data_IF_328981761622
#
_entry.id   IF_328981761622
#
_cell.length_a   1.000
_cell.length_b   1.000
_cell.length_c   1.000
_cell.angle_alpha   90.00
_cell.angle_beta   90.00
_cell.angle_gamma   90.00
#
_symmetry.space_group_name_H-M   'P 1'
#
loop_
_entity.id
_entity.type
_entity.pdbx_description
1 polymer ?
#
# COMPACT_ATOMS: atom_id res chain seq x y z
N UNK A 1 15.27 -8.73 9.78
CA UNK A 1 14.48 -9.89 8.84
C UNK A 1 13.74 -9.75 7.64
N UNK A 2 12.13 -9.14 7.88
CA UNK A 2 11.22 -8.76 6.95
C UNK A 2 11.11 -8.28 5.89
N UNK A 3 12.41 -6.92 5.93
CA UNK A 3 13.22 -5.91 4.90
C UNK A 3 13.82 -6.91 3.83
N UNK A 4 14.78 -7.79 4.81
CA UNK A 4 15.64 -8.52 4.13
C UNK A 4 14.96 -9.15 3.18
N UNK A 5 14.15 -10.10 3.21
CA UNK A 5 12.96 -11.39 2.69
C UNK A 5 12.47 -9.96 1.50
N UNK A 6 12.14 -9.06 1.88
CA UNK A 6 10.98 -8.39 1.01
C UNK A 6 12.37 -7.73 -0.13
N UNK A 7 13.17 -7.22 0.28
CA UNK A 7 14.58 -6.93 -0.82
C UNK A 7 14.39 -7.71 -1.38
N UNK A 8 14.89 -9.11 -1.28
CA UNK A 8 15.35 -10.61 -2.03
C UNK A 8 14.05 -10.84 -3.05
N UNK A 9 12.51 -10.54 -2.46
CA UNK A 9 11.15 -10.64 -3.23
C UNK A 9 11.23 -10.14 -4.48
N UNK A 10 11.20 -8.47 -3.99
CA UNK A 10 11.39 -7.74 -5.13
C UNK A 10 12.47 -7.87 -6.19
N UNK A 11 13.95 -8.21 -6.12
CA UNK A 11 14.72 -8.44 -6.66
C UNK A 11 14.70 -9.31 -7.99
N UNK A 12 13.96 -10.53 -7.67
CA UNK A 12 13.60 -11.15 -8.61
C UNK A 12 12.47 -10.55 -9.87
N UNK A 13 12.00 -9.92 -9.11
CA UNK A 13 11.47 -8.80 -10.23
C UNK A 13 12.32 -8.55 -11.38
N UNK A 14 12.20 -8.39 -12.59
CA UNK A 14 12.16 -6.93 -13.42
C UNK A 14 11.49 -5.79 -13.41
N UNK A 15 11.53 -4.25 -12.50
CA UNK A 15 11.01 -3.45 -12.39
C UNK A 15 10.94 -2.95 -14.44
N UNK A 16 9.94 -2.23 -15.18
CA UNK A 16 9.50 -1.78 -16.00
C UNK A 16 9.85 -0.09 -15.84
N UNK A 17 10.08 0.69 -16.84
CA UNK A 17 10.77 1.68 -16.96
C UNK A 17 9.89 2.95 -16.07
N UNK A 18 8.48 2.60 -16.77
CA UNK A 18 7.79 3.58 -16.63
C UNK A 18 6.53 2.80 -15.19
N UNK A 19 7.73 2.05 -14.38
CA UNK A 19 6.81 1.58 -12.94
C UNK A 19 7.61 2.00 -11.86
N UNK A 20 7.16 2.88 -10.84
CA UNK A 20 7.88 3.03 -9.57
C UNK A 20 7.67 2.08 -8.52
N UNK A 21 9.02 2.02 -7.77
CA UNK A 21 8.66 0.97 -6.67
C UNK A 21 8.41 1.74 -4.87
N UNK A 22 7.90 1.35 -3.88
CA UNK A 22 7.80 2.33 -2.72
C UNK A 22 8.39 0.58 -2.21
N UNK A 23 8.61 0.89 -0.50
CA UNK A 23 8.53 0.66 0.69
C UNK A 23 8.02 0.92 1.85
N UNK A 24 7.48 0.06 2.71
CA UNK A 24 7.07 0.38 4.03
C UNK A 24 7.59 -0.41 5.35
N UNK A 25 6.90 -0.36 6.30
CA UNK A 25 7.61 -1.08 6.84
C UNK A 25 7.18 -0.61 8.31
N UNK A 26 6.42 -1.95 9.17
CA UNK A 26 6.00 -1.24 10.56
C UNK A 26 6.02 -2.38 11.68
N UNK A 27 6.02 -2.53 13.22
CA UNK A 27 5.60 -3.38 13.90
C UNK A 27 4.60 -3.03 14.39
N UNK A 28 3.68 -3.85 14.36
CA UNK A 28 1.75 -3.84 14.25
C UNK A 28 1.79 -4.03 15.66
N UNK A 29 0.68 -2.54 16.34
CA UNK A 29 0.63 -2.13 17.19
C UNK A 29 2.30 -2.22 18.80
N UNK A 30 3.06 -1.81 18.43
CA UNK A 30 4.74 -1.71 18.79
C UNK A 30 5.07 -3.00 19.49
N UNK A 31 4.16 -3.70 19.64
CA UNK A 31 4.44 -5.64 20.15
C UNK A 31 3.75 -6.58 19.29
N UNK A 32 3.23 -6.54 18.53
CA UNK A 32 2.89 -7.73 17.52
C UNK A 32 3.86 -7.89 16.31
N UNK A 33 2.91 -8.62 15.05
CA UNK A 33 4.00 -9.21 14.31
C UNK A 33 4.62 -7.44 13.29
N UNK A 34 5.67 -8.55 12.97
CA UNK A 34 6.77 -7.31 12.03
C UNK A 34 6.57 -7.59 10.64
N UNK A 35 6.01 -6.17 10.13
CA UNK A 35 5.18 -6.55 8.53
C UNK A 35 6.63 -5.32 7.42
N UNK A 36 7.16 -6.11 6.41
CA UNK A 36 7.22 -4.93 5.41
C UNK A 36 6.65 -5.12 4.08
N UNK A 37 5.96 -3.86 3.44
CA UNK A 37 5.29 -4.31 1.89
C UNK A 37 6.19 -3.50 1.13
N UNK A 38 6.46 -4.07 -0.32
CA UNK A 38 6.87 -3.22 -1.41
C UNK A 38 5.35 -3.12 -2.30
N UNK A 39 5.17 -1.95 -2.69
CA UNK A 39 4.54 -1.59 -4.00
C UNK A 39 5.79 -1.13 -4.94
N UNK A 40 4.89 -2.11 -6.45
CA UNK A 40 5.13 -1.26 -7.79
C UNK A 40 3.64 -1.13 -8.07
N UNK A 41 4.05 0.38 -8.94
CA UNK A 41 2.80 1.31 -9.26
C UNK A 41 3.04 1.90 -10.62
N UNK A 42 2.31 2.63 -11.59
CA UNK A 42 2.20 3.31 -12.62
C UNK A 42 1.66 4.49 -12.40
N UNK A 43 2.28 5.65 -12.64
CA UNK A 43 1.25 6.71 -12.97
C UNK A 43 0.87 7.30 -14.15
N UNK A 44 -0.36 6.98 -14.58
CA UNK A 44 -0.54 7.62 -16.07
C UNK A 44 -0.59 9.10 -16.15
N UNK A 45 -0.31 9.83 -17.79
CA UNK A 45 -0.03 10.96 -17.91
C UNK A 45 -1.59 11.62 -17.12
N UNK A 46 -2.51 11.04 -17.04
CA UNK A 46 -4.08 11.43 -16.43
C UNK A 46 -3.69 11.71 -15.18
N UNK A 47 -2.61 11.53 -14.31
CA UNK A 47 -2.55 11.29 -12.93
C UNK A 47 -3.41 9.86 -12.47
N UNK A 48 -3.60 8.81 -12.99
CA UNK A 48 -4.36 7.98 -12.91
C UNK A 48 -3.08 7.07 -11.96
N UNK A 49 -3.71 6.35 -10.72
CA UNK A 49 -2.68 5.21 -10.10
C UNK A 49 -3.13 4.19 -10.29
N UNK A 50 -2.12 3.49 -11.13
CA UNK A 50 -2.45 1.64 -11.32
C UNK A 50 -1.57 0.99 -10.68
N UNK A 51 -2.04 0.08 -9.50
CA UNK A 51 -1.17 -0.82 -8.81
C UNK A 51 -0.55 -2.29 -9.51
N UNK A 52 0.48 -2.80 -10.14
CA UNK A 52 1.00 -3.76 -10.51
C UNK A 52 1.23 -4.56 -10.13
N UNK A 53 2.04 -4.68 -8.97
CA UNK A 53 2.30 -5.52 -7.85
C UNK A 53 2.52 -5.22 -6.56
N UNK A 54 2.27 -6.63 -5.61
CA UNK A 54 2.71 -6.35 -4.21
C UNK A 54 3.68 -7.43 -3.74
N UNK A 55 4.38 -6.96 -2.68
CA UNK A 55 5.09 -7.90 -1.98
C UNK A 55 5.29 -8.02 -0.81
N UNK A 56 4.29 -8.82 -0.03
CA UNK A 56 4.37 -8.29 1.62
C UNK A 56 5.54 -10.30 1.77
N UNK A 57 6.45 -9.50 3.35
CA UNK A 57 7.19 -10.42 4.28
C UNK A 57 6.52 -10.09 5.45
N UNK A 58 5.93 -10.71 6.27
CA UNK A 58 5.74 -11.26 7.74
C UNK A 58 6.19 -11.93 8.14
N UNK A 59 6.41 -11.26 9.58
CA UNK A 59 7.06 -12.05 11.05
C UNK A 59 6.05 -11.96 11.90
N UNK A 60 5.56 -13.09 12.12
CA UNK A 60 4.52 -13.57 13.21
C UNK A 60 4.77 -14.41 14.12
N UNK A 61 5.66 -14.60 14.29
CA UNK A 61 6.64 -15.49 15.07
C UNK A 61 6.43 -17.27 14.96
N UNK A 62 6.13 -17.81 15.88
CA UNK A 62 5.76 -19.50 15.45
C UNK A 62 4.16 -19.11 14.89
N UNK A 63 4.29 -20.02 13.73
CA UNK A 63 3.22 -20.03 12.71
C UNK A 63 2.00 -21.05 13.34
N UNK A 64 1.49 -21.05 13.93
CA UNK A 64 0.38 -22.00 14.02
C UNK A 64 -0.79 -22.25 12.64
N UNK A 65 -0.75 -21.21 11.67
CA UNK A 65 -1.98 -21.24 10.37
C UNK A 65 -1.46 -20.53 9.40
N UNK A 66 -0.30 -20.85 8.90
CA UNK A 66 0.14 -20.24 7.48
C UNK A 66 -0.50 -19.28 6.43
N UNK A 67 -1.84 -20.21 5.70
CA UNK A 67 -2.39 -19.65 4.73
C UNK A 67 -3.37 -18.64 5.37
N UNK A 68 -3.81 -18.77 7.06
CA UNK A 68 -4.32 -17.68 7.83
C UNK A 68 -4.04 -16.29 7.69
N UNK A 69 -2.34 -16.30 8.01
CA UNK A 69 -1.55 -15.29 7.84
C UNK A 69 -1.49 -14.60 6.32
N UNK A 70 -1.43 -15.51 5.64
CA UNK A 70 -1.38 -14.93 3.87
C UNK A 70 -2.69 -14.18 3.51
N UNK A 71 -3.69 -15.06 3.66
CA UNK A 71 -4.83 -14.21 3.87
C UNK A 71 -5.14 -13.52 3.93
N UNK A 72 -5.21 -13.04 5.59
CA UNK A 72 -5.25 -11.69 6.54
C UNK A 72 -4.45 -10.95 5.96
N UNK A 73 -2.83 -11.26 5.60
CA UNK A 73 -1.83 -9.84 5.50
C UNK A 73 -2.76 -9.47 3.30
N UNK A 74 -2.99 -10.49 2.32
CA UNK A 74 -3.59 -10.11 1.13
C UNK A 74 -4.79 -9.26 1.52
N UNK A 75 -5.51 -9.77 2.06
CA UNK A 75 -7.05 -8.71 2.44
C UNK A 75 -6.74 -7.22 3.25
N UNK A 76 -5.59 -7.60 3.92
CA UNK A 76 -5.10 -6.47 4.57
C UNK A 76 -4.42 -4.98 3.70
N UNK A 77 -3.65 -5.89 2.92
CA UNK A 77 -3.17 -4.86 1.78
C UNK A 77 -4.05 -4.41 0.77
N UNK A 78 -5.37 -5.47 -0.04
CA UNK A 78 -6.27 -4.74 -0.93
C UNK A 78 -6.98 -3.90 0.11
N UNK A 79 -7.48 -3.90 1.28
CA UNK A 79 -8.09 -3.00 2.11
C UNK A 79 -7.38 -1.76 2.17
N UNK A 80 -6.39 -1.89 2.58
CA UNK A 80 -5.28 -0.55 3.00
C UNK A 80 -4.88 0.16 1.73
N UNK A 81 -5.26 -0.65 0.35
CA UNK A 81 -5.12 0.49 -0.54
C UNK A 81 -6.21 0.69 -1.38
N UNK A 82 -7.48 0.44 -1.16
CA UNK A 82 -8.22 1.43 -1.22
C UNK A 82 -8.69 2.21 -0.42
N UNK A 83 -8.13 2.49 0.61
CA UNK A 83 -8.16 3.60 2.02
C UNK A 83 -7.45 4.67 1.26
N UNK A 84 -6.74 4.22 0.80
CA UNK A 84 -5.23 4.68 0.00
C UNK A 84 -5.63 5.70 -1.21
N UNK A 85 -6.19 5.00 -1.93
CA UNK A 85 -6.54 5.53 -3.47
C UNK A 85 -7.85 6.10 -3.90
N UNK A 86 -9.08 5.27 -2.84
CA UNK A 86 -9.90 5.58 -2.91
C UNK A 86 -11.48 6.13 -2.47
N UNK A 87 -11.07 6.21 -0.77
CA UNK A 87 -12.19 6.27 0.02
C UNK A 87 -12.32 7.22 0.61
N UNK A 88 -13.07 8.14 0.53
CA UNK A 88 -13.24 9.30 0.48
C UNK A 88 -14.54 10.06 1.13
N UNK A 89 -14.93 10.25 2.39
CA UNK A 89 -16.55 10.28 3.09
C UNK A 89 -16.60 12.02 2.42
N UNK A 90 -17.69 12.23 1.54
CA UNK A 90 -17.53 13.23 1.48
C UNK A 90 -19.03 14.21 2.14
N UNK A 91 -18.38 15.07 2.43
CA UNK A 91 -20.04 15.84 3.06
C UNK A 91 -20.18 17.48 2.65
N UNK A 92 -20.98 17.71 2.98
CA UNK A 92 -21.36 19.10 2.92
C UNK A 92 -21.76 20.30 4.17
N UNK A 93 -22.23 21.25 4.62
CA UNK A 93 -22.50 21.78 5.79
C UNK A 93 -23.87 21.31 6.57
N UNK A 94 -24.00 20.08 6.02
CA UNK A 94 -25.74 19.89 6.61
C UNK A 94 -25.66 18.14 6.06
N UNK A 95 -24.80 17.85 5.55
CA UNK A 95 -25.25 16.33 5.51
C UNK A 95 -23.45 15.30 5.01
N UNK A 96 -23.93 14.17 4.99
CA UNK A 96 -22.79 13.39 4.10
C UNK A 96 -23.38 13.31 3.11
N UNK A 97 -22.70 13.39 1.74
CA UNK A 97 -23.01 13.40 0.14
C UNK A 97 -22.74 11.93 -0.15
N UNK A 98 -21.38 11.09 0.56
CA UNK A 98 -21.64 9.79 0.00
C UNK A 98 -22.12 8.77 0.49
N UNK A 99 -23.29 8.75 0.02
CA UNK A 99 -24.27 7.32 1.07
C UNK A 99 -24.36 6.42 0.62
N UNK A 100 -23.93 6.13 -0.73
CA UNK A 100 -23.89 5.01 -1.59
C UNK A 100 -22.44 4.78 -2.36
N UNK A 101 -22.74 3.23 -2.32
CA UNK A 101 -21.70 2.67 -3.62
C UNK A 101 -21.35 3.38 -4.70
N UNK A 102 -21.89 4.06 -5.08
CA UNK A 102 -21.75 4.96 -6.17
C UNK A 102 -21.05 6.26 -5.92
N UNK A 103 -21.14 6.78 -4.77
CA UNK A 103 -20.50 7.67 -4.60
C UNK A 103 -19.33 7.37 -3.23
N UNK A 104 -19.44 6.53 -2.89
CA UNK A 104 -17.93 5.94 -1.86
C UNK A 104 -17.43 4.76 -2.47
N UNK A 105 -16.39 5.09 -3.10
CA UNK A 105 -15.65 4.11 -4.12
C UNK A 105 -14.97 3.46 -3.34
N UNK A 106 -15.01 1.97 -3.98
CA UNK A 106 -13.63 1.15 -3.23
C UNK A 106 -12.93 0.59 -4.57
N UNK A 107 -11.91 0.08 -4.05
CA UNK A 107 -11.17 -0.47 -5.17
C UNK A 107 -11.92 -1.66 -5.70
N UNK A 108 -12.02 -1.56 -6.97
CA UNK A 108 -12.43 -3.21 -7.49
C UNK A 108 -11.38 -3.84 -7.80
N UNK A 109 -11.69 -4.92 -8.70
CA UNK A 109 -11.19 -6.57 -8.38
C UNK A 109 -10.30 -6.44 -9.80
N UNK A 110 -10.39 -5.28 -10.56
CA UNK A 110 -9.80 -5.03 -11.94
C UNK A 110 -8.29 -4.06 -11.66
N UNK A 111 -8.64 -3.31 -9.96
CA UNK A 111 -7.36 -2.90 -9.59
C UNK A 111 -6.40 -3.54 -8.35
N UNK A 112 -7.00 -4.44 -8.30
CA UNK A 112 -6.03 -5.40 -7.49
C UNK A 112 -4.81 -6.03 -7.91
N UNK A 113 -3.51 -5.33 -7.31
CA UNK A 113 -1.85 -5.92 -8.10
C UNK A 113 -2.02 -7.46 -7.59
N UNK A 114 -0.98 -7.80 -8.28
CA UNK A 114 -0.64 -8.79 -8.24
C UNK A 114 0.37 -9.43 -6.83
N UNK A 115 -0.17 -9.70 -6.44
CA UNK A 115 0.04 -9.83 -4.48
C UNK A 115 0.97 -11.21 -4.00
N UNK A 116 2.27 -11.53 -3.79
CA UNK A 116 3.47 -11.98 -3.50
C UNK A 116 3.48 -12.02 -2.04
N UNK A 117 3.36 -12.82 -0.87
CA UNK A 117 3.32 -13.16 0.32
C UNK A 117 4.32 -13.98 0.75
N UNK A 118 5.33 -13.82 1.54
CA UNK A 118 5.99 -14.45 2.12
C UNK A 118 5.58 -14.40 4.04
N UNK A 119 5.62 -15.76 4.73
CA UNK A 119 5.44 -15.67 6.02
C UNK A 119 6.98 -16.53 6.22
N UNK A 120 7.44 -15.38 7.54
CA UNK A 120 8.51 -16.36 8.09
C UNK A 120 8.03 -16.41 9.26
N UNK A 121 9.23 -18.19 9.05
CA UNK A 121 8.36 -18.58 10.49
C UNK A 121 9.48 -18.56 11.56
N UNK A 122 9.39 -19.00 12.62
CA UNK A 122 10.19 -18.77 14.09
C UNK A 122 9.59 -19.51 15.18
N UNK A 123 9.86 -20.69 14.51
CA UNK A 123 9.61 -21.89 15.48
C UNK A 123 10.16 -21.94 16.98
N UNK A 124 9.61 -21.77 18.16
CA UNK A 124 9.54 -21.40 19.66
C UNK A 124 9.51 -20.06 20.04
N UNK A 125 9.39 -19.22 18.91
CA UNK A 125 9.23 -17.94 19.44
C UNK A 125 7.48 -17.80 19.62
N UNK A 126 7.09 -16.35 20.64
CA UNK A 126 5.78 -16.28 20.97
C UNK A 126 4.98 -16.15 19.75
N UNK A 127 3.69 -16.38 19.37
CA UNK A 127 2.57 -16.24 18.76
C UNK A 127 2.00 -15.02 18.51
N UNK A 128 2.51 -14.19 17.31
CA UNK A 128 2.47 -12.62 17.22
C UNK A 128 1.07 -12.58 16.66
N UNK A 129 0.22 -11.34 16.71
CA UNK A 129 -0.79 -11.00 16.12
C UNK A 129 -0.75 -10.22 15.22
N UNK A 130 -1.82 -10.91 13.69
CA UNK A 130 -1.32 -10.33 12.41
C UNK A 130 -3.09 -9.12 11.69
N UNK A 131 -3.84 -8.79 12.65
CA UNK A 131 -4.83 -8.53 12.32
C UNK A 131 -4.89 -7.70 11.13
N UNK A 132 -4.16 -6.25 11.28
CA UNK A 132 -3.89 -5.12 10.52
C UNK A 132 -2.41 -4.47 10.44
N UNK A 133 -1.62 -5.85 10.29
CA UNK A 133 -0.04 -5.26 10.39
C UNK A 133 0.15 -5.03 9.24
N UNK A 134 -0.32 -5.31 7.91
CA UNK A 134 0.05 -4.72 6.70
C UNK A 134 -0.49 -3.43 6.23
N UNK A 135 -1.77 -3.06 6.89
CA UNK A 135 -2.46 -0.89 6.82
C UNK A 135 -1.30 -0.34 6.43
N UNK A 136 -0.63 -0.22 7.60
CA UNK A 136 0.69 0.58 8.12
C UNK A 136 1.50 0.69 7.29
N UNK A 137 2.54 -0.37 6.93
CA UNK A 137 3.27 -0.62 5.92
C UNK A 137 2.83 -0.39 4.26
N UNK A 138 1.38 -0.96 4.03
CA UNK A 138 1.00 -0.61 2.54
C UNK A 138 0.66 1.03 2.36
N UNK A 139 0.27 2.04 3.11
CA UNK A 139 -0.03 3.28 2.83
C UNK A 139 1.35 3.59 2.31
N UNK A 140 2.55 3.39 3.54
CA UNK A 140 3.60 4.08 3.62
C UNK A 140 4.23 3.62 2.36
N UNK A 141 4.47 2.36 1.78
CA UNK A 141 4.76 1.77 0.66
C UNK A 141 4.54 2.56 -0.76
N UNK A 142 2.80 2.37 -1.07
CA UNK A 142 2.08 3.42 -1.83
C UNK A 142 2.85 5.28 -1.86
N UNK A 143 2.83 5.55 -0.45
CA UNK A 143 3.30 7.19 -0.85
C UNK A 143 4.97 7.30 -1.56
N UNK A 144 5.38 6.14 -0.91
CA UNK A 144 7.10 6.31 -1.00
C UNK A 144 7.44 5.81 -2.62
N UNK A 145 6.16 5.04 -3.36
CA UNK A 145 6.08 4.47 -4.77
C UNK A 145 5.95 5.79 -5.63
N UNK A 146 4.89 6.54 -4.83
CA UNK A 146 3.83 8.23 -5.29
C UNK A 146 5.05 8.74 -5.58
N UNK A 147 5.93 9.15 -4.79
CA UNK A 147 6.84 9.90 -4.61
C UNK A 147 8.29 9.43 -5.04
N UNK A 148 8.48 8.33 -5.57
CA UNK A 148 9.57 7.95 -6.74
C UNK A 148 9.04 8.17 -8.23
N UNK A 149 7.37 8.01 -8.35
CA UNK A 149 6.70 8.38 -9.52
C UNK A 149 6.93 9.82 -9.52
N UNK A 150 6.73 11.08 -8.91
CA UNK A 150 6.18 12.14 -8.99
C UNK A 150 7.54 13.10 -8.38
N UNK A 151 8.74 12.40 -8.40
CA UNK A 151 9.33 13.49 -7.29
C UNK A 151 9.39 14.85 -6.21
N UNK A 152 8.23 14.15 -5.28
CA UNK A 152 7.46 15.06 -4.29
C UNK A 152 6.47 14.15 -3.56
N UNK A 153 6.74 14.62 -2.33
CA UNK A 153 5.82 13.48 -1.29
C UNK A 153 4.15 14.62 -1.48
N UNK A 154 3.57 13.14 -1.60
CA UNK A 154 1.72 13.96 -1.19
C UNK A 154 1.24 13.38 0.07
N UNK A 155 1.01 14.57 0.40
CA UNK A 155 0.63 14.63 2.12
C UNK A 155 -1.28 14.20 2.31
N UNK A 156 -1.72 14.21 0.97
CA UNK A 156 -3.07 14.26 1.56
C UNK A 156 -3.86 12.70 0.83
N UNK A 157 -4.28 12.18 1.83
CA UNK A 157 -5.01 10.67 0.96
C UNK A 157 -6.47 11.04 0.76
N UNK A 158 -7.44 10.59 0.34
CA UNK A 158 -6.95 9.43 -0.76
C UNK A 158 -5.72 10.00 -1.84
N UNK A 159 -5.28 9.25 -2.29
CA UNK A 159 -4.35 9.65 -3.32
C UNK A 159 -5.07 9.89 -4.73
N UNK A 160 -5.91 10.84 -4.80
CA UNK A 160 -6.50 11.12 -5.98
C UNK A 160 -5.98 12.17 -6.98
N UNK A 161 -6.69 11.81 -8.25
CA UNK A 161 -5.89 13.34 -9.29
C UNK A 161 -6.39 14.82 -8.40
N UNK A 162 -7.20 14.79 -7.77
CA UNK A 162 -7.32 16.14 -7.15
C UNK A 162 -6.67 16.41 -6.07
N UNK A 163 -6.01 15.30 -4.99
CA UNK A 163 -5.42 15.50 -4.15
C UNK A 163 -3.54 15.57 -4.58
N UNK A 164 -3.25 15.01 -5.68
CA UNK A 164 -2.54 15.21 -6.41
C UNK A 164 -1.77 16.24 -7.14
N UNK A 165 -3.04 16.64 -7.85
CA UNK A 165 -2.34 17.43 -9.24
C UNK A 165 -2.14 18.99 -8.35
N UNK A 166 -2.61 19.67 -7.32
CA UNK A 166 -2.41 21.22 -6.70
C UNK A 166 -0.80 20.78 -6.56
N UNK A 167 -0.36 19.84 -6.21
CA UNK A 167 1.09 19.51 -5.79
C UNK A 167 2.19 19.30 -7.07
N UNK A 168 1.42 19.15 -8.42
CA UNK A 168 2.39 18.93 -9.38
C UNK A 168 2.41 20.06 -10.24
N UNK A 169 1.37 21.23 -10.29
CA UNK A 169 1.46 22.60 -10.40
C UNK A 169 2.15 23.33 -9.96
N UNK A 170 2.79 23.40 -8.86
CA UNK A 170 4.16 24.16 -8.14
C UNK A 170 5.03 23.52 -8.45
N UNK A 171 5.43 22.79 -9.20
CA UNK A 171 6.68 21.78 -9.35
C UNK A 171 7.21 22.12 -10.68
N UNK A 172 5.99 22.11 -11.97
CA UNK A 172 6.59 22.77 -13.02
C UNK A 172 6.69 24.25 -13.14
N UNK A 173 6.10 25.08 -12.13
CA UNK A 173 6.40 26.61 -12.69
C UNK A 173 8.27 26.91 -11.85
N UNK A 174 8.71 26.05 -10.98
CA UNK A 174 10.24 26.42 -10.78
C UNK A 174 11.57 25.78 -11.36
N UNK A 175 10.65 24.78 -13.00
CA UNK A 175 11.99 24.64 -13.61
C UNK A 175 11.75 25.48 -14.88
N UNK A 176 12.33 26.89 -14.37
CA UNK A 176 12.68 27.64 -15.66
C UNK A 176 13.90 28.36 -15.32
#
# INVERSE_FOLDING_TARGET
DVLLDLKSQMSKDKQKSNHHRGIGFSRYKNLAAYCAVGIELQVTDDVDIKLIKAWISIDAGEIAYKDGIKYQAEGGLIQASSWCLYEDVKYDAYEIISKDWSKYKIIGFDNIPKIKTNVIDRKGFPYLGVGEAVAGPCGGAISNALHAALGQRIKTMPFTKENISPSFKKTFFYKK
#
